data_IF_903310787099
#
_entry.id   IF_903310787099
#
_cell.length_a   1.000
_cell.length_b   1.000
_cell.length_c   1.000
_cell.angle_alpha   90.00
_cell.angle_beta   90.00
_cell.angle_gamma   90.00
#
_symmetry.space_group_name_H-M   'P 1'
#
loop_
_entity.id
_entity.type
_entity.pdbx_description
1 polymer ?
#
# COMPACT_ATOMS: atom_id res chain seq x y z
N UNK A 1 39.89 30.36 -0.03
CA UNK A 1 39.39 28.86 0.04
C UNK A 1 40.55 28.28 -0.02
N UNK A 2 40.62 27.68 1.30
CA UNK A 2 42.20 27.19 1.19
C UNK A 2 41.83 25.91 0.68
N UNK A 3 43.30 25.26 -0.03
CA UNK A 3 43.24 23.74 -0.86
C UNK A 3 43.09 22.48 0.51
N UNK A 4 41.91 21.62 -0.28
CA UNK A 4 41.27 20.90 0.61
C UNK A 4 42.83 19.57 1.03
N UNK A 5 43.77 19.97 1.98
CA UNK A 5 44.54 18.96 2.34
C UNK A 5 43.41 17.16 2.21
N UNK A 6 42.42 17.54 2.37
CA UNK A 6 41.32 16.04 2.77
C UNK A 6 41.22 15.46 1.21
N UNK A 7 41.68 15.96 0.03
CA UNK A 7 41.42 15.15 -0.77
C UNK A 7 42.56 13.27 -1.06
N UNK A 8 43.20 13.34 -0.29
CA UNK A 8 43.51 12.11 -0.61
C UNK A 8 42.92 11.13 0.60
N UNK A 9 42.82 11.86 1.52
CA UNK A 9 42.08 10.73 2.83
C UNK A 9 40.61 10.31 2.37
N UNK A 10 40.24 11.22 1.24
CA UNK A 10 38.90 10.99 0.56
C UNK A 10 38.72 9.84 0.05
N UNK A 11 39.85 9.64 -1.02
CA UNK A 11 40.06 8.23 -1.61
C UNK A 11 40.18 6.75 -1.12
N UNK A 12 41.00 6.83 0.09
CA UNK A 12 41.12 6.06 0.68
C UNK A 12 39.64 5.41 1.66
N UNK A 13 38.70 6.23 2.14
CA UNK A 13 37.14 6.02 2.60
C UNK A 13 36.38 5.58 1.37
N UNK A 14 36.48 6.18 0.10
CA UNK A 14 35.51 5.26 -1.14
C UNK A 14 36.09 4.28 -1.45
N UNK A 15 37.54 3.72 -1.22
CA UNK A 15 38.32 2.61 -1.73
C UNK A 15 37.89 1.50 -0.41
N UNK A 16 37.93 2.15 1.20
CA UNK A 16 37.32 0.86 1.82
C UNK A 16 35.37 1.15 1.99
N UNK A 17 35.08 1.85 1.37
CA UNK A 17 33.23 1.91 0.84
C UNK A 17 33.28 0.95 -0.26
N UNK A 18 34.08 0.42 -1.12
CA UNK A 18 34.10 -0.35 -2.06
C UNK A 18 34.58 -1.65 -2.05
N UNK A 19 35.19 -1.96 -0.77
CA UNK A 19 35.64 -3.33 -0.26
C UNK A 19 34.81 -3.62 1.06
N UNK A 20 34.65 -2.75 2.08
CA UNK A 20 33.33 -3.53 2.78
C UNK A 20 31.97 -2.98 2.73
N UNK A 21 31.56 -2.18 1.77
CA UNK A 21 30.47 -1.96 1.31
C UNK A 21 29.50 -0.87 2.16
N UNK A 22 30.05 -0.88 3.95
CA UNK A 22 29.36 -0.23 4.76
C UNK A 22 30.81 0.01 5.87
N UNK A 23 30.52 1.41 6.18
CA UNK A 23 31.46 1.63 7.47
C UNK A 23 30.76 2.65 8.19
N UNK A 24 31.09 2.49 9.52
CA UNK A 24 30.80 3.64 10.54
C UNK A 24 31.32 5.26 10.93
N UNK A 25 30.41 5.75 12.08
CA UNK A 25 31.33 7.39 11.91
C UNK A 25 32.72 7.45 11.89
N UNK A 26 32.69 6.72 13.62
CA UNK A 26 34.05 6.52 13.87
C UNK A 26 35.43 5.95 13.87
N UNK A 27 35.07 4.97 12.44
CA UNK A 27 36.02 4.31 11.53
C UNK A 27 36.47 5.43 10.40
N UNK A 28 35.44 6.16 9.79
CA UNK A 28 35.54 7.22 8.78
C UNK A 28 36.54 8.30 9.32
N UNK A 29 35.76 8.91 10.71
CA UNK A 29 36.61 9.62 11.48
C UNK A 29 37.88 8.90 11.82
N UNK A 30 38.31 8.16 11.99
CA UNK A 30 39.71 7.86 12.27
C UNK A 30 40.27 7.78 10.42
N UNK A 31 40.36 7.43 9.60
CA UNK A 31 40.58 7.33 8.50
C UNK A 31 41.08 8.89 7.91
N UNK A 32 39.78 9.85 7.92
CA UNK A 32 39.89 11.14 7.35
C UNK A 32 40.83 12.22 8.21
N UNK A 33 41.20 11.77 9.81
CA UNK A 33 42.19 12.66 10.16
C UNK A 33 41.13 13.73 10.99
N UNK A 34 40.03 13.77 10.70
CA UNK A 34 39.38 14.76 10.89
C UNK A 34 38.00 15.22 12.29
N UNK A 35 36.93 16.25 12.23
CA UNK A 35 35.57 15.96 13.10
C UNK A 35 34.90 15.33 12.56
N UNK A 36 33.85 15.15 13.21
CA UNK A 36 32.72 14.29 12.82
C UNK A 36 31.88 15.26 12.53
N UNK A 37 31.73 16.51 12.56
CA UNK A 37 31.19 17.72 11.54
C UNK A 37 31.47 17.37 10.53
N UNK A 38 32.84 17.39 9.96
CA UNK A 38 33.44 17.29 9.02
C UNK A 38 33.37 16.14 8.41
N UNK A 39 33.39 14.98 9.10
CA UNK A 39 32.87 13.34 8.22
C UNK A 39 31.40 13.79 7.64
N UNK A 40 30.32 14.40 8.63
CA UNK A 40 28.72 14.34 8.03
C UNK A 40 28.53 15.21 6.91
N UNK A 41 29.07 16.38 6.93
CA UNK A 41 29.67 17.15 5.68
C UNK A 41 30.22 16.27 4.50
N UNK A 42 30.74 15.48 4.56
CA UNK A 42 31.31 14.94 3.59
C UNK A 42 30.34 13.71 2.85
N UNK A 43 29.96 12.87 3.75
CA UNK A 43 28.45 12.29 3.69
C UNK A 43 27.75 12.53 2.94
N UNK A 44 27.14 13.99 3.23
CA UNK A 44 26.47 14.93 2.72
C UNK A 44 26.98 15.02 0.89
N UNK A 45 27.95 15.43 0.25
CA UNK A 45 28.26 15.75 -0.23
C UNK A 45 28.63 14.60 -1.00
N UNK A 46 29.01 13.26 -0.83
CA UNK A 46 29.17 11.75 -1.44
C UNK A 46 27.92 11.61 -1.39
N UNK A 47 26.86 11.92 -1.41
CA UNK A 47 25.28 11.43 -1.25
C UNK A 47 25.06 10.16 -0.31
N UNK A 48 26.21 9.62 0.43
CA UNK A 48 26.27 8.62 1.55
C UNK A 48 24.36 7.93 2.16
N UNK A 49 24.41 7.22 2.64
CA UNK A 49 23.02 6.79 3.12
C UNK A 49 23.31 6.48 4.29
N UNK A 50 22.69 6.33 5.42
CA UNK A 50 22.63 5.51 6.50
C UNK A 50 21.54 4.55 6.98
N UNK A 51 22.21 3.84 7.67
CA UNK A 51 21.21 2.44 8.23
C UNK A 51 20.00 3.25 8.54
N UNK A 52 18.94 2.54 8.37
CA UNK A 52 17.18 3.47 9.32
C UNK A 52 17.04 2.57 10.43
N UNK A 53 17.51 0.74 10.24
CA UNK A 53 17.32 0.14 11.08
C UNK A 53 18.16 0.15 12.82
N UNK A 54 19.57 0.69 12.68
CA UNK A 54 20.88 1.05 13.57
C UNK A 54 20.81 2.26 13.74
N UNK A 55 19.51 3.08 14.04
CA UNK A 55 19.81 4.89 14.77
C UNK A 55 20.98 5.40 13.95
N UNK A 56 21.41 5.55 12.55
CA UNK A 56 22.26 6.19 11.40
C UNK A 56 23.23 5.66 11.95
N UNK A 57 23.85 4.33 12.52
CA UNK A 57 25.23 4.21 13.03
C UNK A 57 25.89 3.81 11.87
N UNK A 58 25.32 3.17 10.57
CA UNK A 58 26.01 3.02 9.76
C UNK A 58 26.04 3.32 8.59
N UNK A 59 26.77 3.69 7.02
CA UNK A 59 26.74 4.38 5.94
C UNK A 59 26.92 3.64 5.09
N UNK A 60 26.44 3.76 3.88
CA UNK A 60 26.87 3.42 2.67
C UNK A 60 27.06 4.49 1.45
N UNK A 61 28.09 4.48 0.32
CA UNK A 61 27.51 5.04 -0.67
C UNK A 61 26.06 4.16 -1.77
N UNK A 62 25.56 5.17 -2.48
CA UNK A 62 24.17 4.92 -3.20
C UNK A 62 25.11 3.92 -4.24
N UNK A 63 26.29 3.72 -4.94
CA UNK A 63 26.66 3.56 -6.11
C UNK A 63 27.07 2.41 -5.59
N UNK A 64 27.23 1.93 -4.60
CA UNK A 64 27.72 0.24 -3.76
C UNK A 64 26.06 -0.58 -4.02
N UNK A 65 25.31 0.45 -2.92
CA UNK A 65 24.15 -0.47 -2.74
C UNK A 65 23.24 -1.26 -3.47
N UNK A 66 23.13 -2.21 -3.41
CA UNK A 66 22.50 -3.11 -3.86
C UNK A 66 20.73 -3.66 -3.88
N UNK A 67 20.01 -2.23 -4.31
CA UNK A 67 18.78 -1.39 -4.09
C UNK A 67 17.80 -2.92 -4.54
N UNK A 68 17.07 -3.50 -4.17
CA UNK A 68 15.74 -4.25 -4.64
C UNK A 68 14.88 -3.26 -5.88
N UNK A 69 13.80 -4.01 -6.07
CA UNK A 69 12.35 -3.31 -6.90
C UNK A 69 11.90 -1.78 -5.91
N UNK A 70 11.93 -2.37 -4.16
CA UNK A 70 11.38 -1.28 -3.50
C UNK A 70 12.07 -0.10 -3.18
N UNK A 71 13.41 -0.25 -3.88
CA UNK A 71 14.49 0.61 -3.19
C UNK A 71 15.36 0.29 -1.97
N UNK A 72 15.13 -1.36 -1.45
CA UNK A 72 15.64 -1.19 -0.31
C UNK A 72 17.00 -2.36 -0.27
N UNK A 73 17.78 -1.95 0.42
CA UNK A 73 19.16 -3.24 0.36
C UNK A 73 19.36 -3.47 1.98
N UNK A 74 19.60 -4.80 2.04
CA UNK A 74 19.75 -5.19 3.21
C UNK A 74 21.50 -5.70 3.21
N UNK A 75 22.14 -5.44 4.02
CA UNK A 75 23.50 -6.08 4.35
C UNK A 75 24.26 -6.36 5.28
N UNK A 76 24.57 -7.54 6.15
CA UNK A 76 24.49 -8.06 7.19
C UNK A 76 23.96 -7.93 8.45
N UNK A 77 22.47 -7.77 7.52
CA UNK A 77 21.48 -7.25 8.66
C UNK A 77 21.51 -6.07 8.98
N UNK A 78 22.51 -4.97 8.34
CA UNK A 78 21.91 -3.58 8.70
C UNK A 78 20.98 -3.47 6.85
N UNK A 79 19.98 -2.49 7.14
CA UNK A 79 19.33 -2.11 6.38
C UNK A 79 18.81 -0.60 5.58
N UNK A 80 19.61 -0.31 4.70
CA UNK A 80 19.71 0.92 3.76
C UNK A 80 18.14 0.69 2.60
N UNK A 81 17.96 2.06 2.46
CA UNK A 81 16.75 2.79 1.82
C UNK A 81 17.47 3.53 0.67
N UNK A 82 17.52 3.73 -0.55
CA UNK A 82 17.82 4.79 -1.64
C UNK A 82 16.83 6.06 -1.16
N UNK A 83 15.80 6.05 -0.40
CA UNK A 83 14.72 7.47 -0.28
C UNK A 83 15.77 8.20 0.77
N UNK A 84 17.03 7.50 1.64
CA UNK A 84 17.49 8.08 2.77
C UNK A 84 16.61 7.30 4.30
N UNK A 85 16.29 8.23 4.79
CA UNK A 85 15.48 7.74 5.82
C UNK A 85 14.63 7.00 6.36
N UNK A 86 13.90 6.58 7.30
CA UNK A 86 12.55 5.80 7.73
C UNK A 86 11.59 6.11 7.17
N UNK A 87 11.31 7.70 7.79
CA UNK A 87 10.46 8.31 7.24
C UNK A 87 9.98 8.68 5.78
N UNK A 88 11.06 8.87 5.18
CA UNK A 88 10.83 9.28 3.33
C UNK A 88 11.28 7.35 2.61
N UNK A 89 11.18 6.30 3.68
CA UNK A 89 10.87 5.15 3.01
C UNK A 89 9.40 4.70 2.96
N UNK A 90 9.26 5.56 4.15
CA UNK A 90 7.80 4.78 4.42
C UNK A 90 6.34 5.68 3.44
N UNK A 91 6.96 6.97 3.78
CA UNK A 91 6.33 7.93 2.68
C UNK A 91 6.70 7.59 1.27
N UNK A 92 7.42 6.90 0.38
CA UNK A 92 7.36 6.90 -0.93
C UNK A 92 7.40 5.24 -0.94
N UNK A 93 7.19 4.33 -0.04
CA UNK A 93 6.14 3.00 -0.06
C UNK A 93 4.69 3.10 0.01
N UNK A 94 4.35 3.93 0.72
CA UNK A 94 2.93 4.31 0.81
C UNK A 94 2.35 4.70 -0.67
N UNK A 95 3.08 5.95 -0.73
CA UNK A 95 2.62 6.42 -2.82
C UNK A 95 2.50 5.33 -3.53
N UNK A 96 3.73 3.99 -3.55
CA UNK A 96 3.44 3.25 -4.32
C UNK A 96 2.39 2.29 -4.23
N UNK A 97 2.15 2.04 -3.32
CA UNK A 97 1.33 1.23 -2.67
C UNK A 97 0.05 1.04 -3.37
N UNK A 98 -0.63 -0.14 -4.07
CA UNK A 98 -2.19 -0.27 -5.03
C UNK A 98 -2.98 0.12 -3.48
N UNK A 99 -3.01 0.09 -2.42
CA UNK A 99 -3.88 0.01 -1.13
C UNK A 99 -3.49 0.49 -0.19
N UNK A 100 -2.56 1.42 -0.15
CA UNK A 100 -1.85 1.68 1.46
C UNK A 100 -1.11 0.86 1.66
N UNK A 101 -0.92 1.24 3.44
CA UNK A 101 -0.20 -0.29 4.03
C UNK A 101 0.05 -0.11 5.31
N UNK A 102 -0.36 -0.98 6.37
CA UNK A 102 -0.66 -1.11 7.80
C UNK A 102 0.73 -1.31 7.98
N UNK A 103 1.19 -1.07 9.54
CA UNK A 103 2.30 -1.26 10.41
C UNK A 103 2.43 -2.60 9.88
N UNK A 104 1.55 -3.83 10.06
CA UNK A 104 2.45 -4.85 9.84
C UNK A 104 2.88 -5.12 8.15
N UNK A 105 2.30 -4.70 7.51
CA UNK A 105 2.44 -4.78 5.97
C UNK A 105 4.09 -3.81 5.66
N UNK A 106 4.07 -2.80 6.16
CA UNK A 106 5.49 -1.92 6.75
C UNK A 106 6.39 -2.82 7.13
N UNK A 107 6.45 -3.23 8.44
CA UNK A 107 7.50 -3.98 8.62
C UNK A 107 7.66 -5.06 8.15
N UNK A 108 6.68 -5.93 7.55
CA UNK A 108 7.16 -7.18 6.35
C UNK A 108 7.85 -6.91 5.46
N UNK A 109 8.04 -5.49 5.09
CA UNK A 109 8.62 -4.86 3.72
C UNK A 109 10.26 -4.26 4.12
N UNK A 110 9.64 -3.88 5.28
CA UNK A 110 10.51 -2.91 5.97
C UNK A 110 12.08 -3.71 6.39
N UNK A 111 11.42 -4.58 7.23
CA UNK A 111 11.84 -6.01 7.79
C UNK A 111 12.51 -5.41 9.42
N UNK A 112 11.94 -4.42 9.55
CA UNK A 112 11.88 -3.81 11.42
C UNK A 112 10.74 -2.96 11.79
N UNK A 113 10.44 -2.95 13.11
CA UNK A 113 9.39 -2.53 13.43
C UNK A 113 9.23 -0.94 13.10
N UNK A 114 7.95 -0.55 12.93
CA UNK A 114 7.83 1.10 11.93
C UNK A 114 6.88 1.59 13.21
N UNK A 115 6.45 0.94 14.56
CA UNK A 115 5.56 0.74 15.46
C UNK A 115 5.99 2.17 16.59
N UNK A 116 7.62 1.97 16.67
CA UNK A 116 7.68 3.14 18.01
C UNK A 116 8.12 3.97 16.86
N UNK A 117 8.69 4.30 15.83
CA UNK A 117 9.13 5.39 14.92
C UNK A 117 7.35 6.85 14.48
N UNK A 118 6.64 5.19 13.95
CA UNK A 118 5.29 6.00 13.88
C UNK A 118 4.61 6.93 14.65
N UNK A 119 4.93 6.07 16.37
CA UNK A 119 4.08 6.32 17.20
C UNK A 119 5.03 7.81 17.90
N UNK A 120 5.91 8.09 17.52
CA UNK A 120 6.54 9.19 18.01
C UNK A 120 6.37 10.53 16.47
N UNK A 121 6.03 10.09 15.36
CA UNK A 121 5.89 11.02 14.84
C UNK A 121 4.28 11.03 14.51
N UNK A 122 4.14 12.39 15.20
CA UNK A 122 2.06 12.63 15.29
C UNK A 122 1.74 13.01 13.84
N UNK A 123 2.87 13.55 12.71
CA UNK A 123 2.63 13.71 11.49
C UNK A 123 3.46 13.41 10.41
N UNK A 124 3.37 12.46 10.22
CA UNK A 124 4.47 11.96 8.95
C UNK A 124 4.00 12.99 7.50
N UNK A 125 4.34 13.92 7.26
CA UNK A 125 4.59 14.63 5.68
C UNK A 125 3.61 13.39 4.92
N UNK A 126 3.13 13.78 3.64
CA UNK A 126 2.72 12.89 2.86
C UNK A 126 2.23 11.95 2.93
N UNK A 127 1.75 11.52 4.20
CA UNK A 127 0.58 9.95 4.35
C UNK A 127 -0.40 10.43 5.37
N UNK A 128 -1.33 10.42 5.11
CA UNK A 128 -3.11 10.09 5.83
C UNK A 128 -2.80 8.87 6.88
N UNK A 129 -2.68 8.75 8.12
CA UNK A 129 -3.05 7.73 8.93
C UNK A 129 -4.62 7.62 8.85
N UNK A 130 -5.41 6.70 8.77
CA UNK A 130 -6.17 5.85 9.38
C UNK A 130 -6.97 4.93 9.83
N UNK A 131 -7.29 4.70 11.04
CA UNK A 131 -7.60 3.94 11.62
C UNK A 131 -9.07 3.20 11.24
N UNK A 132 -9.17 1.94 10.72
CA UNK A 132 -10.01 0.83 10.49
C UNK A 132 -9.75 -0.26 11.20
N UNK A 133 -10.79 -0.92 11.66
CA UNK A 133 -10.74 -1.47 12.88
C UNK A 133 -10.11 -1.32 14.49
N UNK A 134 -9.10 -2.77 14.72
CA UNK A 134 -7.76 -2.52 15.05
C UNK A 134 -6.03 -2.02 14.71
N UNK A 135 -6.32 -1.78 13.39
CA UNK A 135 -5.43 -1.45 12.55
C UNK A 135 -5.38 0.00 12.02
N UNK A 136 -4.28 0.43 12.24
CA UNK A 136 -3.94 1.95 11.82
C UNK A 136 -3.43 1.45 10.02
N UNK A 137 -4.07 1.91 9.02
CA UNK A 137 -3.23 1.86 7.61
C UNK A 137 -2.79 3.25 7.56
N UNK A 138 -1.87 3.60 6.55
CA UNK A 138 -1.29 4.56 6.34
C UNK A 138 -1.58 4.71 4.37
N UNK A 139 -2.40 5.66 4.30
CA UNK A 139 -2.18 6.56 2.57
C UNK A 139 -1.66 7.38 2.22
N UNK A 140 -1.71 7.36 0.67
CA UNK A 140 -0.84 8.64 0.47
C UNK A 140 -1.93 10.47 0.69
N UNK A 141 -0.71 11.20 1.18
CA UNK A 141 -1.62 12.81 1.32
C UNK A 141 -2.64 12.95 -0.36
N UNK A 142 -1.56 12.58 -1.44
CA UNK A 142 -2.62 12.66 -2.65
C UNK A 142 -3.95 12.05 -3.05
N UNK A 143 -4.70 13.11 -3.27
CA UNK A 143 -6.26 12.89 -3.27
C UNK A 143 -6.29 12.11 -4.17
N UNK A 144 -5.91 12.05 -5.54
CA UNK A 144 -6.09 10.78 -6.60
C UNK A 144 -5.75 9.45 -5.82
N UNK A 145 -4.02 9.09 -5.70
CA UNK A 145 -4.23 8.24 -5.15
C UNK A 145 -4.34 7.55 -3.92
N UNK A 146 -4.78 8.51 -3.18
CA UNK A 146 -5.48 8.02 -1.92
C UNK A 146 -7.04 7.64 -2.18
N UNK A 147 -7.81 8.28 -2.82
CA UNK A 147 -9.28 7.61 -3.54
C UNK A 147 -9.05 6.32 -3.95
N UNK A 148 -7.97 6.16 -5.08
CA UNK A 148 -7.50 4.63 -5.59
C UNK A 148 -6.97 3.33 -4.48
N UNK A 149 -6.55 4.31 -3.75
CA UNK A 149 -5.66 3.08 -2.54
C UNK A 149 -6.75 2.31 -1.64
N UNK A 150 -7.96 3.43 -1.27
CA UNK A 150 -8.92 3.63 -0.25
C UNK A 150 -9.84 2.56 -0.87
N UNK A 151 -10.18 2.62 -2.35
CA UNK A 151 -11.18 2.20 -3.20
C UNK A 151 -10.59 0.65 -3.36
N UNK A 152 -9.32 0.17 -3.73
CA UNK A 152 -8.56 -0.96 -3.90
C UNK A 152 -8.44 -1.41 -2.48
N UNK A 153 -8.37 -1.20 -1.55
CA UNK A 153 -8.39 -2.08 0.03
C UNK A 153 -9.73 -2.32 0.73
N UNK A 154 -10.37 -1.63 0.50
CA UNK A 154 -11.61 -1.56 1.07
C UNK A 154 -12.98 -1.23 -0.61
N UNK A 155 -12.38 -2.26 -2.05
CA UNK A 155 -13.52 -2.32 -2.27
C UNK A 155 -15.00 -2.58 -2.05
N UNK A 156 -16.15 -1.30 -2.53
CA UNK A 156 -17.51 -1.54 -2.15
C UNK A 156 -17.83 -2.60 -2.38
N UNK A 157 -18.70 -3.46 -1.43
CA UNK A 157 -19.14 -4.44 -2.03
C UNK A 157 -19.77 -4.74 -3.53
N UNK A 158 -19.66 -5.42 -3.85
CA UNK A 158 -20.24 -5.24 -5.40
C UNK A 158 -21.82 -5.10 -4.64
N UNK A 159 -22.71 -4.36 -5.44
CA UNK A 159 -24.16 -4.01 -4.75
C UNK A 159 -24.47 -5.12 -4.67
N UNK A 160 -25.31 -6.05 -3.44
CA UNK A 160 -25.34 -7.04 -3.08
C UNK A 160 -26.27 -6.87 -3.74
N UNK A 161 -26.77 -7.84 -4.53
CA UNK A 161 -28.19 -7.58 -5.12
C UNK A 161 -29.16 -8.04 -4.64
N UNK A 162 -30.08 -6.71 -4.38
CA UNK A 162 -30.89 -6.73 -3.53
C UNK A 162 -32.00 -8.23 -3.85
N UNK A 163 -31.73 -9.03 -3.21
CA UNK A 163 -32.56 -10.19 -3.17
C UNK A 163 -34.30 -9.63 -2.17
N UNK A 164 -35.35 -9.80 -3.51
CA UNK A 164 -36.34 -9.66 -2.31
C UNK A 164 -36.15 -10.47 -1.01
N UNK A 165 -37.16 -10.19 0.47
CA UNK A 165 -37.38 -10.93 1.30
C UNK A 165 -37.99 -12.52 0.92
N UNK A 166 -37.78 -13.28 2.08
CA UNK A 166 -37.90 -14.58 1.46
C UNK A 166 -39.29 -15.08 1.18
N UNK A 167 -40.56 -14.40 2.01
CA UNK A 167 -41.82 -14.40 1.76
C UNK A 167 -42.06 -13.92 0.43
N UNK A 168 -41.39 -12.33 -0.28
CA UNK A 168 -41.45 -11.69 -1.00
C UNK A 168 -40.93 -13.04 -2.65
N UNK A 169 -40.25 -13.38 -2.52
CA UNK A 169 -39.40 -14.41 -2.93
C UNK A 169 -40.54 -15.52 -3.40
N UNK A 170 -41.03 -15.87 -2.37
CA UNK A 170 -41.95 -17.59 -2.52
C UNK A 170 -43.19 -16.38 -3.44
N UNK A 171 -43.78 -15.51 -3.58
CA UNK A 171 -44.60 -14.87 -4.26
C UNK A 171 -44.57 -14.85 -5.24
N UNK A 172 -42.97 -14.12 -5.84
CA UNK A 172 -42.91 -14.06 -7.00
C UNK A 172 -42.77 -15.45 -7.85
N UNK A 173 -41.94 -16.53 -7.03
CA UNK A 173 -41.97 -17.71 -7.82
C UNK A 173 -43.33 -18.64 -7.71
N UNK A 174 -44.03 -18.44 -6.79
CA UNK A 174 -45.86 -18.87 -6.67
C UNK A 174 -46.52 -18.00 -8.51
N UNK A 175 -46.69 -17.15 -8.47
CA UNK A 175 -46.89 -16.45 -9.50
C UNK A 175 -45.94 -16.65 -11.13
N UNK A 176 -44.84 -16.96 -10.77
CA UNK A 176 -44.23 -17.56 -11.83
C UNK A 176 -44.63 -18.92 -12.39
N UNK A 177 -44.83 -19.77 -11.21
CA UNK A 177 -45.44 -21.07 -11.55
C UNK A 177 -46.96 -21.02 -12.33
N UNK A 178 -47.79 -19.81 -11.98
CA UNK A 178 -49.02 -19.53 -12.48
C UNK A 178 -49.08 -19.39 -13.55
N UNK A 179 -47.92 -18.42 -14.16
CA UNK A 179 -47.83 -18.20 -15.59
C UNK A 179 -46.40 -18.24 -16.15
N UNK A 180 -45.97 -19.32 -16.57
CA UNK A 180 -45.24 -20.17 -17.27
C UNK A 180 -44.31 -19.47 -17.73
N UNK A 181 -43.35 -18.95 -18.42
CA UNK A 181 -42.83 -17.81 -19.03
C UNK A 181 -42.87 -16.55 -19.06
N UNK A 182 -43.41 -15.70 -17.99
CA UNK A 182 -43.65 -14.74 -18.25
C UNK A 182 -42.38 -14.01 -17.91
N UNK A 183 -42.06 -12.47 -18.20
CA UNK A 183 -40.79 -11.66 -17.87
C UNK A 183 -41.48 -10.93 -16.62
N UNK A 184 -39.70 -10.62 -16.08
CA UNK A 184 -39.94 -10.03 -14.96
C UNK A 184 -41.71 -8.74 -14.79
N UNK A 185 -41.57 -7.74 -15.77
CA UNK A 185 -41.73 -6.63 -16.08
C UNK A 185 -43.63 -7.25 -16.27
N UNK A 186 -44.25 -8.28 -16.76
CA UNK A 186 -45.63 -9.36 -16.48
C UNK A 186 -45.69 -9.96 -15.35
N UNK A 187 -44.59 -10.47 -14.40
CA UNK A 187 -44.99 -10.43 -12.89
C UNK A 187 -44.51 -9.54 -11.69
N UNK A 188 -44.47 -8.41 -12.28
CA UNK A 188 -44.77 -7.19 -11.65
C UNK A 188 -46.47 -6.95 -11.86
N UNK A 189 -46.04 -6.76 -12.92
CA UNK A 189 -48.03 -6.52 -13.13
C UNK A 189 -49.05 -7.08 -12.78
N UNK A 190 -48.84 -8.26 -12.75
CA UNK A 190 -49.68 -9.23 -11.89
C UNK A 190 -49.73 -9.34 -10.20
N UNK A 191 -48.46 -9.32 -9.96
CA UNK A 191 -48.33 -8.98 -8.92
C UNK A 191 -48.70 -7.31 -8.66
N UNK A 192 -49.24 -6.56 -8.67
CA UNK A 192 -49.94 -5.58 -8.52
C UNK A 192 -51.11 -5.83 -8.35
N UNK A 193 -51.60 -6.16 -9.46
CA UNK A 193 -53.28 -6.85 -9.69
C UNK A 193 -53.56 -7.65 -7.94
N UNK A 194 -52.54 -8.41 -7.90
CA UNK A 194 -53.10 -9.11 -6.75
C UNK A 194 -52.09 -8.26 -4.81
N UNK A 195 -52.46 -7.36 -5.28
CA UNK A 195 -51.96 -6.30 -4.23
C UNK A 195 -50.30 -6.17 -3.50
N UNK A 196 -49.58 -7.02 -4.79
CA UNK A 196 -48.16 -6.61 -4.16
C UNK A 196 -47.89 -5.91 -5.21
N UNK A 197 -47.05 -4.74 -4.03
CA UNK A 197 -46.13 -3.36 -4.30
C UNK A 197 -44.69 -4.05 -5.20
N UNK A 198 -44.74 -4.62 -5.89
CA UNK A 198 -42.81 -5.37 -6.26
C UNK A 198 -42.10 -5.05 -7.45
N UNK A 199 -41.69 -4.32 -7.99
CA UNK A 199 -40.54 -3.81 -9.04
C UNK A 199 -40.10 -5.11 -9.40
N UNK A 200 -39.60 -4.62 -11.43
CA UNK A 200 -39.69 -5.89 -12.41
C UNK A 200 -38.14 -5.88 -12.02
N UNK A 201 -36.99 -4.92 -11.32
CA UNK A 201 -35.99 -4.94 -11.17
C UNK A 201 -35.45 -6.06 -10.19
N UNK A 202 -36.63 -6.17 -8.87
CA UNK A 202 -35.75 -6.88 -8.23
C UNK A 202 -36.83 -8.18 -8.61
N UNK A 203 -37.75 -8.40 -9.65
CA UNK A 203 -38.11 -9.88 -9.96
C UNK A 203 -36.93 -10.19 -11.07
N UNK A 204 -35.97 -9.40 -11.55
CA UNK A 204 -35.06 -9.59 -12.32
C UNK A 204 -33.47 -10.09 -11.61
N UNK A 205 -33.24 -9.51 -10.75
CA UNK A 205 -32.20 -9.72 -9.81
C UNK A 205 -32.31 -11.42 -9.16
N UNK A 206 -34.03 -11.38 -8.54
CA UNK A 206 -33.68 -12.97 -7.95
C UNK A 206 -33.96 -13.94 -9.28
N UNK A 207 -34.36 -13.64 -10.27
CA UNK A 207 -33.83 -14.47 -11.19
C UNK A 207 -32.42 -15.10 -11.78
N UNK A 208 -31.60 -14.14 -11.93
CA UNK A 208 -30.69 -13.93 -12.12
C UNK A 208 -29.75 -14.68 -11.11
N UNK A 209 -29.85 -14.82 -9.73
CA UNK A 209 -30.06 -15.00 -8.41
C UNK A 209 -29.86 -16.21 -8.82
N UNK A 210 -31.36 -16.84 -8.52
CA UNK A 210 -31.10 -18.37 -9.16
C UNK A 210 -31.52 -18.99 -10.50
N UNK A 211 -30.79 -18.48 -11.37
CA UNK A 211 -30.43 -19.05 -13.11
C UNK A 211 -32.06 -19.37 -13.21
N UNK A 212 -32.82 -18.67 -13.22
CA UNK A 212 -34.40 -18.72 -13.47
C UNK A 212 -34.70 -18.21 -15.08
N UNK A 213 -33.15 -17.09 -15.07
CA UNK A 213 -33.58 -16.17 -16.89
C UNK A 213 -33.76 -17.68 -17.71
N UNK A 214 -34.64 -17.56 -18.55
CA UNK A 214 -34.87 -18.33 -19.69
C UNK A 214 -33.58 -18.36 -21.07
N UNK A 215 -32.83 -19.31 -21.18
CA UNK A 215 -32.30 -19.77 -22.19
C UNK A 215 -33.15 -19.72 -23.16
N UNK A 216 -32.13 -18.82 -24.43
CA UNK A 216 -33.33 -18.68 -25.67
C UNK A 216 -33.00 -20.07 -26.36
N UNK A 217 -33.55 -21.05 -26.36
CA UNK A 217 -34.14 -22.05 -27.16
C UNK A 217 -33.91 -21.41 -28.61
N UNK A 218 -32.65 -21.88 -28.89
CA UNK A 218 -31.83 -22.09 -30.11
C UNK A 218 -32.75 -23.56 -31.08
N UNK A 219 -33.83 -23.31 -31.84
CA UNK A 219 -34.43 -24.17 -32.27
C UNK A 219 -33.72 -24.48 -33.33
N UNK A 220 -32.64 -25.46 -34.00
CA UNK A 220 -33.34 -25.77 -35.57
C UNK A 220 -33.20 -27.16 -35.62
#
# INVERSE_FOLDING_TARGET
MRPRETLKYEKDVIDAFRLRKVLTMPEMKSMLHCSIATVSRRLKEWGALSSYNENARYYTLASIAKFNKKGLWKHEGVLFSKHGTLKNTVVHLVQISHRGLSNQELQSILGTSTTSYMAQQKHLEGVKPEKHNRQVVYFSCDDQVYKRQKDSRFPREPTAVKLPPDAISIIILVALLKSPGALPRQLSQILRGDGHQIDADIIDNLFEHHGLKKKPNISE
#
